data_IF_757335861968
#
_entry.id   IF_757335861968
#
_cell.length_a   1.000
_cell.length_b   1.000
_cell.length_c   1.000
_cell.angle_alpha   90.00
_cell.angle_beta   90.00
_cell.angle_gamma   90.00
#
_symmetry.space_group_name_H-M   'P 1'
#
loop_
_entity.id
_entity.type
_entity.pdbx_description
1 polymer ?
#
# COMPACT_ATOMS: atom_id res chain seq x y z
N UNK A 1 -1.80 27.53 -5.98
CA UNK A 1 -0.63 26.47 -6.43
C UNK A 1 -0.37 26.14 -5.40
N UNK A 2 0.02 24.43 -4.82
CA UNK A 2 0.33 23.79 -3.83
C UNK A 2 1.83 23.88 -4.25
N UNK A 3 3.14 23.75 -3.84
CA UNK A 3 4.52 23.20 -3.88
C UNK A 3 4.28 21.69 -4.12
N UNK A 4 3.25 20.86 -4.46
CA UNK A 4 3.36 19.40 -4.52
C UNK A 4 2.92 19.32 -5.81
N UNK A 5 1.95 20.32 -6.35
CA UNK A 5 1.05 19.99 -7.76
C UNK A 5 1.84 20.80 -8.66
N UNK A 6 3.38 21.70 -8.28
CA UNK A 6 3.94 21.89 -9.55
C UNK A 6 5.13 20.71 -9.59
N UNK A 7 5.76 20.54 -8.64
CA UNK A 7 6.32 19.39 -8.58
C UNK A 7 6.07 17.95 -9.33
N UNK A 8 4.41 17.61 -9.14
CA UNK A 8 3.99 16.61 -9.83
C UNK A 8 4.04 16.88 -11.63
N UNK A 9 3.92 18.02 -11.72
CA UNK A 9 3.40 18.42 -13.27
C UNK A 9 4.65 18.15 -14.05
N UNK A 10 6.07 18.47 -13.51
CA UNK A 10 7.26 18.34 -14.21
C UNK A 10 8.05 16.60 -14.99
N UNK A 11 7.61 15.82 -13.77
CA UNK A 11 8.33 14.38 -13.98
C UNK A 11 6.92 13.58 -14.57
N UNK A 12 5.82 13.58 -14.77
CA UNK A 12 4.64 13.31 -15.25
C UNK A 12 3.91 12.44 -14.59
N UNK A 13 3.94 12.92 -12.81
CA UNK A 13 3.24 12.26 -11.92
C UNK A 13 2.12 12.24 -11.77
N UNK A 14 0.90 11.50 -10.99
CA UNK A 14 0.11 11.64 -10.44
C UNK A 14 -0.09 11.95 -9.22
N UNK A 15 -0.70 12.54 -8.81
CA UNK A 15 -0.66 12.90 -7.14
C UNK A 15 -2.81 13.11 -6.93
N UNK A 16 -2.94 12.06 -5.48
CA UNK A 16 -4.51 11.86 -5.69
C UNK A 16 -4.15 12.05 -4.23
N UNK A 17 -5.51 12.16 -3.93
CA UNK A 17 -6.01 12.38 -2.21
C UNK A 17 -6.81 11.20 -1.83
N UNK A 18 -6.43 10.91 -1.16
CA UNK A 18 -6.92 9.22 -0.34
C UNK A 18 -7.55 9.98 1.61
N UNK A 19 -8.53 9.32 1.71
CA UNK A 19 -9.17 9.70 2.62
C UNK A 19 -8.56 10.37 3.76
N UNK A 20 -8.71 11.46 4.59
CA UNK A 20 -8.33 11.72 5.91
C UNK A 20 -8.54 10.34 7.06
N UNK A 21 -9.70 9.88 6.95
CA UNK A 21 -9.99 8.89 8.14
C UNK A 21 -9.26 7.98 8.08
N UNK A 22 -8.04 7.40 7.07
CA UNK A 22 -7.61 6.24 6.50
C UNK A 22 -7.02 6.22 8.02
N UNK A 23 -7.33 5.18 8.67
CA UNK A 23 -6.46 4.42 10.02
C UNK A 23 -5.09 3.90 9.58
N UNK A 24 -4.18 4.40 8.60
CA UNK A 24 -2.95 4.15 7.88
C UNK A 24 -1.93 3.79 9.27
N UNK A 25 -2.01 4.80 10.28
CA UNK A 25 -1.04 4.61 11.03
C UNK A 25 -1.64 3.74 12.20
N UNK A 26 -2.29 2.90 12.16
CA UNK A 26 -3.37 1.88 12.99
C UNK A 26 -3.38 0.91 12.42
N UNK A 27 -3.06 0.71 10.91
CA UNK A 27 -2.94 -0.46 10.33
C UNK A 27 -1.90 -0.96 9.71
N UNK A 28 -1.45 -2.13 10.27
CA UNK A 28 0.09 -2.46 9.80
C UNK A 28 -0.36 -3.15 8.21
N UNK A 29 1.25 -2.64 7.77
CA UNK A 29 1.11 -2.94 6.36
C UNK A 29 1.06 -4.39 6.13
N UNK A 30 2.25 -4.72 6.74
CA UNK A 30 3.01 -6.47 6.94
C UNK A 30 1.44 -7.36 7.10
N UNK A 31 0.91 -7.24 7.55
CA UNK A 31 -0.25 -8.00 7.63
C UNK A 31 -1.71 -7.65 7.63
N UNK A 32 -2.53 -6.49 7.66
CA UNK A 32 -3.39 -5.75 7.80
C UNK A 32 -4.43 -5.62 9.30
N UNK A 33 -3.54 -6.15 10.19
CA UNK A 33 -3.89 -6.27 11.21
C UNK A 33 -4.73 -4.66 12.28
N UNK A 34 -5.48 -3.94 12.84
CA UNK A 34 -5.40 -3.16 13.26
C UNK A 34 -4.58 -3.12 14.61
N UNK A 35 -4.11 -1.84 15.19
CA UNK A 35 -3.49 -1.58 16.38
C UNK A 35 -4.79 -1.37 17.37
N UNK A 36 -4.90 -2.45 18.50
CA UNK A 36 -5.82 -2.42 19.34
C UNK A 36 -5.45 -1.08 20.12
N UNK A 37 -7.01 -0.62 20.29
CA UNK A 37 -7.14 0.90 20.92
C UNK A 37 -6.91 1.86 20.19
N UNK A 38 -6.47 3.12 21.04
CA UNK A 38 -6.53 4.00 20.83
C UNK A 38 -4.70 4.46 20.10
N UNK A 39 -3.85 3.56 20.20
CA UNK A 39 -2.63 3.57 20.14
C UNK A 39 -1.93 3.71 18.64
N UNK A 40 -1.36 4.58 18.53
CA UNK A 40 -0.46 4.58 16.65
C UNK A 40 0.59 3.92 16.79
N UNK A 41 0.79 3.11 15.82
CA UNK A 41 2.22 2.47 15.36
C UNK A 41 2.77 3.28 15.58
N UNK A 42 4.09 2.60 16.07
CA UNK A 42 5.46 3.22 16.03
C UNK A 42 5.87 4.09 18.09
N UNK A 43 4.84 3.57 18.30
CA UNK A 43 4.28 3.96 20.33
C UNK A 43 4.65 2.15 20.95
N UNK A 44 4.20 1.22 19.92
CA UNK A 44 3.94 -0.18 20.29
C UNK A 44 5.11 -1.09 20.21
N UNK A 45 5.95 -1.90 21.42
CA UNK A 45 7.09 -2.52 21.05
C UNK A 45 6.58 -4.12 20.51
N UNK A 46 5.10 -3.89 20.12
CA UNK A 46 4.22 -5.67 19.81
C UNK A 46 3.37 -5.15 19.16
N UNK A 47 3.40 -5.37 17.62
CA UNK A 47 2.68 -5.32 16.79
C UNK A 47 2.45 -7.19 16.67
N UNK A 48 1.11 -7.10 16.40
CA UNK A 48 0.05 -8.23 16.59
C UNK A 48 0.80 -8.99 15.33
N UNK A 49 1.26 -10.12 15.34
CA UNK A 49 1.83 -10.93 14.36
C UNK A 49 3.40 -10.73 13.64
N UNK A 50 3.55 -9.81 14.21
CA UNK A 50 5.10 -9.33 13.92
C UNK A 50 6.11 -9.34 14.75
N UNK A 51 6.74 -10.37 15.31
CA UNK A 51 7.06 -10.51 16.24
C UNK A 51 8.75 -9.77 16.65
N UNK A 52 8.44 -8.50 17.32
CA UNK A 52 10.35 -7.81 17.47
C UNK A 52 10.59 -7.09 16.26
N UNK A 53 9.61 -6.79 15.14
CA UNK A 53 9.77 -5.72 14.16
C UNK A 53 8.97 -4.39 14.58
N UNK A 54 10.19 -3.26 15.20
CA UNK A 54 9.79 -2.18 15.22
C UNK A 54 9.38 -1.54 13.93
N UNK A 55 8.26 -1.10 13.38
CA UNK A 55 8.34 -0.35 12.41
C UNK A 55 8.54 1.01 12.73
N UNK A 56 9.14 1.97 11.90
CA UNK A 56 8.55 3.24 11.98
C UNK A 56 7.20 3.70 12.00
N UNK A 57 6.77 4.29 12.15
CA UNK A 57 5.61 5.06 12.38
C UNK A 57 4.86 5.67 10.64
N UNK A 58 6.24 5.88 9.96
CA UNK A 58 5.94 7.08 8.46
C UNK A 58 6.29 5.84 7.44
N UNK A 59 7.32 4.79 7.85
CA UNK A 59 7.00 3.63 7.02
C UNK A 59 6.09 3.03 7.34
N UNK A 60 5.20 2.45 8.04
CA UNK A 60 3.68 1.79 8.34
C UNK A 60 3.13 2.14 7.88
N UNK A 61 2.25 3.74 7.40
CA UNK A 61 1.43 4.20 6.96
C UNK A 61 2.11 4.39 5.39
N UNK A 62 2.44 3.23 4.72
CA UNK A 62 2.76 2.50 3.23
C UNK A 62 1.10 2.42 3.18
N UNK A 63 0.37 1.80 3.83
CA UNK A 63 -1.58 1.37 3.42
C UNK A 63 -1.43 3.11 2.59
N UNK A 64 -1.23 3.97 2.62
CA UNK A 64 -1.62 5.51 2.27
C UNK A 64 -1.40 4.56 0.27
N UNK A 65 -0.16 4.39 0.04
CA UNK A 65 0.26 4.23 -1.20
C UNK A 65 -0.54 3.20 -1.94
N UNK A 66 -1.26 1.92 -1.21
CA UNK A 66 -2.24 0.84 -1.50
C UNK A 66 -3.40 2.14 -2.29
N UNK A 67 -3.77 2.65 -1.37
CA UNK A 67 -4.89 3.26 -1.09
C UNK A 67 -5.17 4.25 -2.67
N UNK A 68 -3.45 5.01 -2.08
CA UNK A 68 -4.03 5.83 -3.64
C UNK A 68 -3.78 5.54 -5.22
N UNK A 69 -2.82 4.11 -5.22
CA UNK A 69 -3.14 3.32 -6.52
C UNK A 69 -4.56 2.79 -6.59
N UNK A 70 -5.05 2.24 -5.64
CA UNK A 70 -6.87 2.44 -6.04
C UNK A 70 -7.76 3.26 -5.90
N UNK A 71 -7.61 4.48 -5.93
CA UNK A 71 -8.23 5.73 -6.55
C UNK A 71 -7.56 5.92 -8.30
N UNK A 72 -6.13 5.77 -7.95
CA UNK A 72 -5.85 5.92 -8.96
C UNK A 72 -6.39 5.42 -10.44
N UNK A 73 -6.64 3.39 -10.05
CA UNK A 73 -7.24 2.78 -10.84
C UNK A 73 -9.06 2.61 -11.13
N UNK A 74 -9.42 3.43 -10.05
CA UNK A 74 -11.00 3.73 -9.64
C UNK A 74 -11.12 5.02 -11.07
N UNK A 75 -10.52 5.90 -10.75
CA UNK A 75 -10.30 7.04 -12.23
C UNK A 75 -10.09 6.47 -13.48
N UNK A 76 -9.68 5.54 -13.45
CA UNK A 76 -8.80 5.25 -15.12
C UNK A 76 -7.53 5.03 -14.95
N UNK A 77 -6.66 6.19 -14.14
CA UNK A 77 -5.66 6.32 -14.14
C UNK A 77 -4.38 5.61 -13.97
N UNK A 78 -4.26 4.73 -13.79
CA UNK A 78 -3.82 3.44 -13.42
C UNK A 78 -4.36 2.02 -13.72
N UNK A 79 -3.18 0.97 -14.00
CA UNK A 79 -4.05 -0.35 -14.59
C UNK A 79 -2.78 -1.04 -14.18
N UNK A 80 -3.38 -2.12 -13.32
CA UNK A 80 -2.53 -3.36 -13.01
C UNK A 80 -1.88 -3.73 -14.45
N UNK A 81 -0.52 -3.92 -14.13
CA UNK A 81 0.41 -4.81 -15.05
C UNK A 81 -0.02 -6.38 -15.00
N UNK A 82 -1.55 -6.73 -15.61
CA UNK A 82 -1.49 -8.30 -15.49
C UNK A 82 -0.12 -8.63 -16.79
N UNK A 83 0.87 -9.12 -15.78
CA UNK A 83 2.15 -10.09 -16.43
C UNK A 83 0.94 -11.23 -16.74
N UNK A 84 1.05 -11.46 -17.97
CA UNK A 84 0.06 -12.68 -18.65
C UNK A 84 0.67 -14.09 -17.63
N UNK A 85 -0.68 -14.85 -17.09
CA UNK A 85 -0.56 -15.35 -16.58
C UNK A 85 0.53 -16.74 -17.88
N UNK A 86 1.46 -17.01 -17.13
CA UNK A 86 2.30 -18.06 -18.22
C UNK A 86 1.76 -19.24 -18.06
N UNK A 87 0.81 -19.67 -18.99
CA UNK A 87 -0.05 -21.05 -19.14
C UNK A 87 1.42 -22.26 -18.87
N UNK A 88 1.14 -22.68 -17.95
CA UNK A 88 1.93 -23.79 -17.40
C UNK A 88 2.14 -24.96 -18.85
N UNK A 89 2.69 -25.58 -19.51
CA UNK A 89 2.55 -26.75 -20.65
C UNK A 89 2.25 -27.61 -19.83
N UNK A 90 1.15 -28.77 -20.10
CA UNK A 90 1.17 -29.93 -19.17
C UNK A 90 2.38 -30.71 -19.46
N UNK A 91 3.21 -31.37 -18.44
CA UNK A 91 4.08 -32.21 -19.38
C UNK A 91 3.34 -33.55 -19.94
N UNK A 92 4.06 -33.92 -21.06
CA UNK A 92 3.24 -35.02 -21.45
C UNK A 92 3.91 -36.76 -20.47
N UNK A 93 2.47 -36.81 -19.95
CA UNK A 93 2.90 -38.12 -19.01
C UNK A 93 3.26 -39.34 -19.94
N UNK A 94 4.49 -40.04 -19.86
CA UNK A 94 5.14 -41.03 -20.03
C UNK A 94 3.91 -42.54 -20.04
N UNK A 95 3.60 -43.10 -20.99
CA UNK A 95 2.66 -43.85 -20.82
C UNK A 95 4.24 -45.51 -20.61
#
# INVERSE_FOLDING_TARGET
>A
MRKLDCKVEWPRKRLTKVDRWLASSKTCWGNGTKAPGAAAFGSAPDMPGLRGRKHDRDTNAVTFRRQGILALMAEGLSVSACIGLRKMGKSPTSA
#
